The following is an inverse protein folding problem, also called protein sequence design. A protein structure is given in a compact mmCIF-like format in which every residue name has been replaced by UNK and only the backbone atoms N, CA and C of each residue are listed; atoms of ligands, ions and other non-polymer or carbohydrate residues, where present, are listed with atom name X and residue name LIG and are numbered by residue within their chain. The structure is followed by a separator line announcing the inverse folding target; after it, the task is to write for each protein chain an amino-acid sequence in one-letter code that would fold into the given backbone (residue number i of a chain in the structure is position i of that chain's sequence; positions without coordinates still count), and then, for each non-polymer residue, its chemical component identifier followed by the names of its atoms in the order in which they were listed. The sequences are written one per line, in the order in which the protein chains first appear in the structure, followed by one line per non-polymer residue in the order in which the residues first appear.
data_IF_647034999885
#
_entry.id   IF_647034999885
#
_cell.length_a   1.000
_cell.length_b   1.000
_cell.length_c   1.000
_cell.angle_alpha   90.00
_cell.angle_beta   90.00
_cell.angle_gamma   90.00
#
_symmetry.space_group_name_H-M   'P 1'
#
loop_
_entity.id
_entity.type
_entity.pdbx_description
1 polymer ?
#
# COMPACT_ATOMS: atom_id res chain seq x y z
N UNK A 1 -13.64 -5.04 -10.79
CA UNK A 1 -13.26 -5.07 -10.01
C UNK A 1 -11.72 -3.94 -10.28
N UNK A 2 -11.03 -4.52 -11.63
CA UNK A 2 -10.03 -3.23 -12.59
C UNK A 2 -10.25 -2.47 -11.55
N UNK A 3 -11.69 -1.28 -12.09
CA UNK A 3 -12.06 -0.03 -12.10
C UNK A 3 -11.14 0.49 -10.35
N UNK A 4 -12.11 -0.66 -9.09
CA UNK A 4 -11.42 -0.26 -7.94
C UNK A 4 -9.96 -0.19 -7.74
N UNK A 5 -9.13 -1.27 -8.29
CA UNK A 5 -7.76 -1.69 -7.92
C UNK A 5 -7.20 -0.15 -8.17
N UNK A 6 -7.35 0.40 -9.54
CA UNK A 6 -7.24 1.71 -10.03
C UNK A 6 -7.81 2.79 -9.38
N UNK A 7 -8.27 3.17 -8.34
CA UNK A 7 -8.84 3.95 -7.72
C UNK A 7 -8.27 3.81 -6.11
N UNK A 8 -8.09 2.74 -5.93
CA UNK A 8 -7.55 2.66 -4.88
C UNK A 8 -6.52 3.05 -4.48
N UNK A 9 -5.32 2.23 -6.39
CA UNK A 9 -4.01 2.82 -6.31
C UNK A 9 -3.64 4.72 -6.05
N UNK A 10 -4.54 4.95 -7.21
CA UNK A 10 -4.84 6.53 -7.17
C UNK A 10 -4.97 7.53 -6.41
N UNK A 11 -5.83 6.77 -5.41
CA UNK A 11 -6.23 7.90 -4.25
C UNK A 11 -5.72 7.38 -2.85
N UNK A 12 -5.27 6.48 -2.70
CA UNK A 12 -4.21 5.55 -1.17
C UNK A 12 -2.95 5.00 -1.72
N UNK A 13 -2.61 4.00 -2.58
CA UNK A 13 -1.66 3.80 -2.29
C UNK A 13 -0.51 3.73 -3.01
N UNK A 14 -0.83 4.71 -3.89
CA UNK A 14 0.70 5.70 -4.65
C UNK A 14 0.99 6.83 -3.96
N UNK A 15 0.31 7.41 -3.25
CA UNK A 15 0.98 8.46 -2.35
C UNK A 15 1.83 7.70 -0.74
N UNK A 16 1.04 6.95 -0.33
CA UNK A 16 1.51 6.00 0.88
C UNK A 16 2.72 5.55 0.36
N UNK A 17 3.05 4.75 -0.76
CA UNK A 17 4.45 4.40 -0.87
C UNK A 17 5.18 5.67 -0.82
N UNK A 18 4.95 6.59 -1.43
CA UNK A 18 5.59 7.76 -1.20
C UNK A 18 6.55 8.79 -0.49
N UNK A 19 5.26 8.60 0.50
CA UNK A 19 5.41 8.97 1.84
C UNK A 19 6.76 8.25 2.77
N UNK A 20 6.18 6.82 2.12
CA UNK A 20 7.18 5.71 2.91
C UNK A 20 9.10 5.59 2.34
N UNK A 21 9.03 6.01 0.68
CA UNK A 21 10.00 6.05 0.01
C UNK A 21 10.39 7.34 0.57
N UNK A 22 10.16 8.56 0.69
CA UNK A 22 10.43 9.65 1.23
C UNK A 22 10.95 10.15 2.65
N UNK A 23 10.36 9.27 3.46
CA UNK A 23 10.68 9.72 5.03
C UNK A 23 11.26 8.42 5.20
N UNK A 24 10.83 7.10 5.25
CA UNK A 24 11.32 5.95 5.56
C UNK A 24 12.55 5.00 5.43
N UNK A 25 12.07 4.75 4.03
CA UNK A 25 13.12 4.08 3.21
C UNK A 25 14.29 4.77 2.73
N UNK A 26 15.29 5.33 3.08
CA UNK A 26 16.13 6.08 2.87
C UNK A 26 17.34 5.53 2.70
N UNK A 27 17.81 4.78 3.13
CA UNK A 27 19.11 3.62 3.53
C UNK A 27 18.71 2.10 2.62
N UNK A 28 18.92 2.81 0.99
CA UNK A 28 18.76 1.48 0.20
C UNK A 28 19.94 0.83 0.09
N UNK A 29 20.66 0.62 0.91
CA UNK A 29 22.03 -0.01 0.68
C UNK A 29 21.43 -1.63 2.03
N UNK A 30 20.66 -0.90 3.10
CA UNK A 30 19.82 -1.83 4.02
C UNK A 30 19.14 -2.88 3.59
N UNK A 31 19.10 -4.05 3.76
CA UNK A 31 18.83 -5.12 3.44
C UNK A 31 16.67 -4.91 3.52
N UNK A 32 16.77 -4.77 5.02
CA UNK A 32 15.04 -4.73 5.22
C UNK A 32 14.27 -3.27 4.13
N UNK A 33 15.19 -2.53 4.27
CA UNK A 33 14.80 -1.18 3.47
C UNK A 33 14.45 -2.03 1.84
N UNK A 34 15.77 -2.11 1.66
CA UNK A 34 15.81 -2.57 0.34
C UNK A 34 14.52 -4.01 -0.44
N UNK A 35 14.04 -4.73 0.56
CA UNK A 35 13.07 -5.72 0.47
C UNK A 35 11.83 -4.67 0.31
N UNK A 36 11.90 -3.73 1.02
CA UNK A 36 10.06 -3.14 1.04
C UNK A 36 9.87 -2.17 -0.35
N UNK A 37 11.00 -1.75 -0.84
CA UNK A 37 11.16 -0.96 -2.12
C UNK A 37 10.74 -1.89 -2.76
N UNK A 38 11.54 -3.44 -3.27
CA UNK A 38 11.23 -4.55 -3.72
C UNK A 38 9.67 -4.80 -3.67
N UNK A 39 8.87 -4.57 -2.91
CA UNK A 39 8.07 -5.38 -2.52
C UNK A 39 7.11 -4.34 -3.31
N UNK A 40 7.41 -2.53 -2.96
CA UNK A 40 6.37 -1.92 -3.73
C UNK A 40 6.40 -1.93 -5.15
N UNK A 41 7.20 -2.25 -5.78
CA UNK A 41 7.89 -2.29 -7.28
C UNK A 41 7.00 -3.74 -7.73
N UNK A 42 6.87 -4.68 -6.86
CA UNK A 42 6.45 -6.05 -7.25
C UNK A 42 4.53 -5.92 -7.36
N UNK A 43 4.23 -5.08 -6.43
CA UNK A 43 2.80 -4.86 -6.61
C UNK A 43 2.34 -4.08 -7.46
N UNK A 44 3.79 -2.68 -7.84
CA UNK A 44 3.09 -1.91 -9.30
C UNK A 44 3.12 -2.57 -10.43
N UNK A 45 3.93 -3.94 -10.73
CA UNK A 45 4.09 -4.43 -11.46
C UNK A 45 2.54 -5.39 -11.67
N UNK A 46 2.19 -5.65 -10.69
CA UNK A 46 0.96 -6.82 -10.53
C UNK A 46 -0.17 -6.02 -11.11
N UNK A 47 -0.24 -4.70 -10.55
CA UNK A 47 -1.05 -3.69 -10.86
C UNK A 47 -0.93 -3.20 -12.67
N UNK A 48 -0.04 -3.19 -13.13
CA UNK A 48 0.08 -3.12 -14.35
C UNK A 48 0.19 -4.43 -15.02
N UNK A 49 0.50 -5.29 -15.09
CA UNK A 49 -0.65 -6.59 -15.28
C UNK A 49 -2.17 -6.73 -15.54
N UNK A 50 -2.33 -6.35 -14.42
CA UNK A 50 -3.77 -6.23 -14.48
C UNK A 50 -4.34 -5.60 -15.38
N UNK A 51 -3.88 -4.41 -15.82
CA UNK A 51 -4.70 -3.54 -16.84
C UNK A 51 -4.42 -3.94 -17.78
N UNK A 52 -3.13 -4.82 -18.30
CA UNK A 52 -3.17 -5.03 -20.05
C UNK A 52 -3.99 -6.33 -20.58
N UNK A 53 -4.64 -7.04 -18.76
CA UNK A 53 -5.71 -8.44 -19.52
C UNK A 53 -6.75 -8.07 -19.41
N UNK A 54 -7.50 -8.87 -19.98
CA UNK A 54 -9.12 -8.46 -20.14
C UNK A 54 -9.83 -9.49 -18.97
N UNK A 55 -10.49 -8.05 -18.19
CA UNK A 55 -11.42 -8.74 -17.25
C UNK A 55 -11.79 -10.77 -16.68
N UNK A 56 -11.92 -11.29 -17.74
CA UNK A 56 -12.27 -12.54 -17.78
C UNK A 56 -10.96 -13.52 -17.22
N UNK A 57 -9.82 -12.92 -17.72
CA UNK A 57 -8.25 -13.70 -16.90
C UNK A 57 -8.21 -13.01 -16.27
N UNK A 58 -8.49 -11.93 -15.09
CA UNK A 58 -7.72 -11.55 -14.43
C UNK A 58 -7.91 -11.71 -12.81
N UNK A 59 -9.02 -12.67 -12.65
CA UNK A 59 -9.32 -13.14 -11.14
C UNK A 59 -8.40 -13.90 -10.48
N UNK A 60 -7.16 -14.61 -11.40
CA UNK A 60 -6.58 -15.21 -10.46
C UNK A 60 -5.08 -14.30 -10.17
N UNK A 61 -5.26 -13.24 -10.94
CA UNK A 61 -4.21 -11.85 -10.65
C UNK A 61 -4.57 -11.25 -9.51
N UNK A 62 -6.31 -11.00 -9.31
CA UNK A 62 -6.20 -10.25 -8.30
C UNK A 62 -6.01 -10.90 -6.59
N UNK A 63 -6.22 -12.25 -6.86
CA UNK A 63 -5.62 -13.13 -5.85
C UNK A 63 -3.90 -12.91 -5.39
N UNK A 64 -3.09 -12.69 -6.12
CA UNK A 64 -2.02 -12.62 -6.34
C UNK A 64 -1.48 -11.29 -5.72
N UNK A 65 -2.67 -10.45 -6.26
CA UNK A 65 -2.22 -8.72 -5.94
C UNK A 65 -2.23 -8.50 -4.77
N UNK A 66 -3.66 -9.16 -3.96
CA UNK A 66 -4.07 -9.31 -2.33
C UNK A 66 -2.88 -9.78 -1.51
N UNK A 67 -2.71 -11.07 -2.07
CA UNK A 67 -1.70 -11.71 -1.01
C UNK A 67 -0.57 -11.01 -0.80
N UNK A 68 -0.02 -10.49 -2.56
CA UNK A 68 1.07 -9.10 -2.03
C UNK A 68 0.53 -8.26 -0.87
N UNK A 69 -0.03 -7.28 -1.32
CA UNK A 69 -0.24 -6.81 -0.37
C UNK A 69 -0.09 -6.93 0.89
N UNK A 70 -1.00 -7.75 1.46
CA UNK A 70 -1.62 -8.52 3.27
C UNK A 70 0.48 -8.50 2.85
N UNK A 71 0.99 -9.26 2.60
CA UNK A 71 2.24 -10.01 2.88
C UNK A 71 3.06 -9.05 3.26
N UNK A 72 3.16 -7.50 1.87
CA UNK A 72 3.61 -6.21 2.31
C UNK A 72 3.49 -5.79 3.36
N UNK A 73 2.06 -5.28 4.14
CA UNK A 73 1.54 -4.95 5.23
C UNK A 73 2.29 -5.69 6.27
N UNK A 74 2.35 -6.84 5.80
CA UNK A 74 2.56 -7.34 7.50
C UNK A 74 3.97 -7.68 7.61
N UNK A 75 4.90 -7.46 6.62
CA UNK A 75 6.51 -7.08 6.94
C UNK A 75 6.52 -5.85 7.15
N UNK A 76 6.00 -4.73 6.81
CA UNK A 76 5.87 -3.96 7.38
C UNK A 76 5.74 -3.34 8.77
N UNK A 77 4.56 -3.76 9.19
CA UNK A 77 4.29 -3.50 10.56
C UNK A 77 5.13 -4.32 11.67
N UNK A 78 5.20 -5.68 11.24
CA UNK A 78 6.29 -6.61 12.11
C UNK A 78 7.10 -6.58 11.78
N UNK A 79 7.59 -6.08 11.26
CA UNK A 79 9.23 -6.38 11.05
C UNK A 79 10.32 -5.12 10.45
N UNK A 80 9.79 -4.19 9.27
CA UNK A 80 10.40 -3.28 9.12
C UNK A 80 10.45 -1.78 9.36
N UNK A 81 9.00 -1.44 10.03
CA UNK A 81 8.93 -0.35 11.10
C UNK A 81 9.35 -0.90 12.46
N UNK A 82 8.96 -1.95 13.08
CA UNK A 82 10.06 -1.96 14.32
C UNK A 82 11.33 -1.83 14.37
N UNK A 83 11.71 -2.57 13.09
CA UNK A 83 13.65 -2.55 12.84
C UNK A 83 13.87 -0.81 12.78
N UNK A 84 13.21 -0.19 11.94
CA UNK A 84 13.40 1.40 11.72
C UNK A 84 13.31 1.78 12.63
N UNK A 85 12.48 1.95 13.81
CA UNK A 85 12.54 2.76 15.32
C UNK A 85 13.30 2.29 15.61
N UNK A 86 13.92 0.98 16.02
CA UNK A 86 15.35 0.91 16.36
C UNK A 86 16.69 1.42 15.81
N UNK A 87 16.82 1.75 14.86
CA UNK A 87 17.79 2.21 14.56
C UNK A 87 17.79 4.28 14.53
N UNK A 88 16.42 4.42 13.85
CA UNK A 88 16.43 5.97 14.03
C UNK A 88 16.22 6.73 15.24
N UNK A 89 16.65 8.19 15.61
CA UNK A 89 16.96 8.70 16.68
C UNK A 89 15.74 9.42 17.35
N UNK A 90 15.03 9.74 18.57
CA UNK A 90 13.56 9.81 18.92
C UNK A 90 13.55 11.00 18.39
N UNK A 91 14.64 12.52 17.94
CA UNK A 91 14.77 13.27 17.16
C UNK A 91 13.85 13.00 15.77
N UNK A 92 14.48 12.32 15.31
CA UNK A 92 14.17 11.19 13.81
C UNK A 92 13.18 11.28 13.69
N UNK A 93 12.68 10.41 14.49
CA UNK A 93 10.84 9.97 14.83
C UNK A 93 10.33 10.94 14.95
N UNK A 94 10.36 11.66 15.70
CA UNK A 94 9.36 12.51 15.94
C UNK A 94 9.04 14.05 14.73
N UNK A 95 9.98 14.19 13.93
CA UNK A 95 9.73 14.46 13.09
C UNK A 95 9.22 13.93 11.65
N UNK A 96 9.42 12.48 11.44
CA UNK A 96 9.04 12.13 10.63
C UNK A 96 7.24 11.56 11.03
N UNK A 97 7.14 11.63 12.61
CA UNK A 97 5.86 11.93 13.05
C UNK A 97 5.04 13.22 12.99
N UNK A 98 5.49 14.00 12.70
CA UNK A 98 4.66 15.34 12.54
C UNK A 98 4.61 15.79 11.23
N UNK A 99 5.28 15.20 9.97
CA UNK A 99 4.62 15.13 8.91
C UNK A 99 3.61 14.29 8.23
N UNK A 100 4.04 12.77 9.16
CA UNK A 100 2.84 11.82 9.04
C UNK A 100 1.49 12.17 9.51
N UNK A 101 1.84 12.89 10.16
CA UNK A 101 0.37 13.05 11.03
C UNK A 101 -0.19 14.73 10.46
N UNK A 102 0.61 15.25 9.50
CA UNK A 102 -0.05 16.23 8.37
C UNK A 102 -0.39 16.10 7.20
N UNK A 103 -0.54 14.59 7.24
CA UNK A 103 -0.94 14.14 6.07
C UNK A 103 -2.32 13.54 6.08
N UNK A 104 -3.29 13.65 5.40
CA UNK A 104 -4.92 13.33 5.88
C UNK A 104 -4.77 11.64 5.44
N UNK A 105 -4.90 10.90 5.92
CA UNK A 105 -4.76 9.78 6.06
C UNK A 105 -6.56 9.53 6.42
N UNK A 106 -7.85 9.93 5.70
CA UNK A 106 -9.12 9.66 5.49
C UNK A 106 -9.57 8.56 4.81
N UNK A 107 -9.80 7.25 5.83
CA UNK A 107 -10.47 6.17 5.19
C UNK A 107 -11.59 6.42 5.15
N UNK A 108 -12.01 7.56 4.60
CA UNK A 108 -13.95 7.35 3.51
C UNK A 108 -13.02 7.33 2.33
N UNK A 109 -13.12 5.83 1.88
CA UNK A 109 -13.84 5.71 0.89
C UNK A 109 -14.46 5.99 0.21
N UNK A 110 -14.57 7.18 -1.07
CA UNK A 110 -15.44 7.93 -1.52
C UNK A 110 -16.10 7.01 -2.91
N UNK A 111 -15.80 5.67 -3.45
CA UNK A 111 -16.06 4.85 -4.31
C UNK A 111 -17.19 4.66 -4.63
N UNK A 112 -17.68 5.01 -5.79
CA UNK A 112 -19.06 4.96 -6.63
C UNK A 112 -19.68 3.42 -6.13
N UNK A 113 -19.03 2.54 -6.87
CA UNK A 113 -19.23 1.41 -7.20
C UNK A 113 -18.78 0.66 -5.90
N UNK A 114 -19.78 0.30 -4.32
CA UNK A 114 -19.31 -0.22 -3.45
C UNK A 114 -20.05 -1.41 -3.36
N UNK A 115 -19.50 -2.87 -4.00
CA UNK A 115 -19.82 -4.02 -4.68
C UNK A 115 -20.05 -4.64 -3.52
N UNK A 116 -19.12 -4.33 -2.30
CA UNK A 116 -18.75 -4.78 -1.12
C UNK A 116 -19.96 -4.60 -0.05
N UNK A 117 -20.96 -3.81 -0.15
CA UNK A 117 -22.06 -3.33 0.57
C UNK A 117 -22.85 -4.36 0.72
N UNK A 118 -23.44 -4.98 1.27
CA UNK A 118 -24.47 -5.51 1.67
C UNK A 118 -25.51 -5.29 1.19
N UNK A 119 -26.07 -5.45 -0.42
CA UNK A 119 -27.73 -5.13 -0.43
C UNK A 119 -28.57 -4.46 0.87
N UNK A 120 -29.18 -3.53 1.29
CA UNK A 120 -29.98 -3.51 2.18
C UNK A 120 -31.38 -3.98 0.95
N UNK A 121 -31.50 -5.14 1.33
CA UNK A 121 -32.86 -6.07 1.19
C UNK A 121 -34.02 -5.51 1.83
N UNK A 122 -34.64 -4.14 1.36
CA UNK A 122 -35.89 -4.05 1.84
C UNK A 122 -36.54 -5.12 2.02
N UNK A 123 -37.47 -5.77 2.67
CA UNK A 123 -38.29 -6.16 3.13
C UNK A 123 -39.90 -5.63 2.93
#
# INVERSE_FOLDING_TARGET
MNRYINWFWKHHLEHHFQSEEQLLFLDVEDEMVNRGLNEHRLIIAKINEINVRTEEKSYPLYLELADLIDDHTRFEERQLFPYLENKLSEEELQKIGEILHGEEHNALEDYDDEFWAKEQIQK
#
